data_IF_529063087055
#
_entry.id   IF_529063087055
#
_cell.length_a   1.000
_cell.length_b   1.000
_cell.length_c   1.000
_cell.angle_alpha   90.00
_cell.angle_beta   90.00
_cell.angle_gamma   90.00
#
_symmetry.space_group_name_H-M   'P 1'
#
loop_
_entity.id
_entity.type
_entity.pdbx_description
1 polymer ?
#
# COMPACT_ATOMS: atom_id res chain seq x y z
N UNK A 1 77.79 75.19 7.11
CA UNK A 1 77.63 76.59 6.81
C UNK A 1 76.65 77.42 5.94
N UNK A 2 75.43 77.75 6.51
CA UNK A 2 74.87 79.05 5.64
C UNK A 2 74.41 78.83 4.35
N UNK A 3 73.25 78.06 4.02
CA UNK A 3 71.82 79.24 3.48
C UNK A 3 71.83 80.16 2.37
N UNK A 4 70.87 79.56 1.78
CA UNK A 4 70.61 81.04 0.93
C UNK A 4 69.13 80.46 0.23
N UNK A 5 68.01 81.26 -0.14
CA UNK A 5 66.97 81.03 -0.23
C UNK A 5 66.35 81.63 -1.55
N UNK A 6 65.66 80.88 -2.85
CA UNK A 6 64.09 81.79 -3.49
C UNK A 6 65.49 82.13 -5.36
N UNK A 7 64.64 82.09 -6.70
CA UNK A 7 63.64 82.20 -7.05
C UNK A 7 63.42 81.65 -8.64
N UNK A 8 62.13 80.84 -8.41
CA UNK A 8 60.99 80.99 -9.92
C UNK A 8 61.87 80.32 -11.61
N UNK A 9 60.64 79.81 -11.54
CA UNK A 9 59.99 79.58 -13.52
C UNK A 9 60.62 78.24 -13.68
N UNK A 10 60.19 77.25 -14.41
CA UNK A 10 58.78 76.74 -14.71
C UNK A 10 58.69 75.67 -14.82
N UNK A 11 57.39 74.57 -14.44
CA UNK A 11 57.12 73.61 -14.98
C UNK A 11 56.33 73.51 -16.27
N UNK A 12 56.61 73.23 -17.54
CA UNK A 12 55.58 72.79 -18.62
C UNK A 12 55.31 71.07 -18.70
N UNK A 13 54.54 70.82 -18.67
CA UNK A 13 53.36 69.81 -18.78
C UNK A 13 52.56 70.07 -19.63
N UNK A 14 52.62 69.43 -21.23
CA UNK A 14 51.28 69.07 -21.61
C UNK A 14 52.28 67.93 -23.25
N UNK A 15 51.45 67.09 -24.15
CA UNK A 15 50.46 66.45 -23.97
C UNK A 15 50.75 65.12 -24.19
N UNK A 16 50.39 64.36 -23.66
CA UNK A 16 50.03 62.72 -24.54
C UNK A 16 48.51 63.04 -24.43
N UNK A 17 47.50 63.02 -25.70
CA UNK A 17 46.87 63.30 -25.92
C UNK A 17 45.57 61.53 -25.64
N UNK A 18 45.17 61.33 -24.52
CA UNK A 18 44.06 60.59 -24.12
C UNK A 18 42.82 60.80 -25.31
N UNK A 19 43.33 60.36 -26.24
CA UNK A 19 41.67 59.96 -27.26
C UNK A 19 40.95 59.14 -26.03
N UNK A 20 40.00 60.13 -25.83
CA UNK A 20 39.05 59.28 -24.88
C UNK A 20 38.18 58.48 -25.70
N UNK A 21 38.78 57.63 -25.84
CA UNK A 21 37.25 56.34 -26.47
C UNK A 21 35.85 56.99 -25.86
N UNK A 22 35.43 57.45 -26.34
CA UNK A 22 33.72 57.22 -25.60
C UNK A 22 33.20 55.87 -26.14
N UNK A 23 33.72 54.77 -25.24
CA UNK A 23 33.10 53.11 -24.88
C UNK A 23 32.16 53.35 -23.40
N UNK A 24 30.75 54.23 -24.09
CA UNK A 24 29.91 53.96 -23.23
C UNK A 24 30.06 52.50 -22.29
N UNK A 25 30.13 52.85 -21.24
CA UNK A 25 29.75 51.80 -20.03
C UNK A 25 28.38 51.70 -20.28
N UNK A 26 28.11 50.52 -20.19
CA UNK A 26 27.36 49.54 -20.71
C UNK A 26 26.13 49.70 -19.13
N UNK A 27 24.81 50.63 -19.08
CA UNK A 27 24.38 51.21 -18.23
C UNK A 27 23.00 49.37 -17.87
N UNK A 28 23.45 49.07 -17.06
CA UNK A 28 22.41 47.52 -16.74
C UNK A 28 21.71 48.06 -15.35
N UNK A 29 20.65 47.99 -15.61
CA UNK A 29 19.90 48.18 -13.88
C UNK A 29 19.10 46.87 -14.00
N UNK A 30 19.54 46.20 -12.71
CA UNK A 30 18.76 44.74 -11.82
C UNK A 30 17.68 45.28 -11.10
N UNK A 31 16.17 44.93 -11.30
CA UNK A 31 15.69 44.89 -10.43
C UNK A 31 14.55 43.16 -10.50
N UNK A 32 15.25 43.12 -9.25
CA UNK A 32 14.94 41.31 -9.08
C UNK A 32 15.68 40.87 -10.00
N UNK A 33 14.60 39.62 -10.68
CA UNK A 33 15.21 38.86 -11.91
C UNK A 33 14.85 39.42 -13.14
N UNK A 34 14.82 40.50 -13.39
CA UNK A 34 14.36 41.81 -14.29
C UNK A 34 15.42 42.33 -14.48
N UNK A 35 16.55 42.68 -15.63
CA UNK A 35 17.82 43.73 -16.18
C UNK A 35 17.19 44.42 -17.37
N UNK A 36 17.63 45.57 -16.88
CA UNK A 36 17.15 46.35 -18.02
C UNK A 36 18.98 46.84 -18.81
N UNK A 37 18.97 46.56 -19.85
CA UNK A 37 20.14 47.40 -20.29
C UNK A 37 19.47 48.44 -21.83
N UNK A 38 20.85 49.56 -21.73
CA UNK A 38 20.62 50.53 -22.66
C UNK A 38 21.37 50.22 -24.03
N UNK A 39 20.77 50.01 -25.01
CA UNK A 39 20.86 49.59 -25.92
C UNK A 39 22.01 50.75 -26.64
N UNK A 40 22.50 50.41 -28.26
CA UNK A 40 23.44 50.59 -28.91
C UNK A 40 22.73 52.10 -29.33
N UNK A 41 21.44 52.50 -29.81
CA UNK A 41 20.99 53.41 -30.09
C UNK A 41 20.50 55.00 -28.66
N UNK A 42 20.63 54.02 -27.75
CA UNK A 42 19.69 55.00 -26.43
C UNK A 42 18.12 54.19 -25.89
N UNK A 43 18.26 53.40 -26.49
CA UNK A 43 16.50 52.92 -25.74
C UNK A 43 17.09 51.49 -25.12
N UNK A 44 15.66 51.75 -23.80
CA UNK A 44 15.84 51.15 -23.14
C UNK A 44 15.69 49.47 -23.54
N UNK A 45 16.54 48.31 -22.94
CA UNK A 45 16.00 47.26 -23.18
C UNK A 45 15.44 46.44 -22.38
N UNK A 46 14.91 45.80 -22.34
CA UNK A 46 14.43 44.72 -21.09
C UNK A 46 14.82 43.40 -21.22
N UNK A 47 15.30 42.70 -20.57
CA UNK A 47 15.74 41.10 -21.10
C UNK A 47 14.44 40.36 -20.92
N UNK A 48 13.46 40.09 -22.07
CA UNK A 48 12.27 39.41 -21.48
C UNK A 48 12.52 37.82 -21.90
N UNK A 49 13.46 37.89 -22.33
CA UNK A 49 13.91 36.35 -22.96
C UNK A 49 13.88 34.89 -21.59
N UNK A 50 15.02 35.57 -20.52
CA UNK A 50 14.88 34.88 -19.47
C UNK A 50 13.86 34.33 -18.44
N UNK A 51 12.87 35.63 -18.52
CA UNK A 51 11.62 35.34 -17.99
C UNK A 51 10.48 34.52 -18.94
N UNK A 52 10.97 34.60 -20.00
CA UNK A 52 10.14 33.91 -21.05
C UNK A 52 10.11 32.31 -20.72
N UNK A 53 11.64 32.26 -20.60
CA UNK A 53 12.30 30.76 -20.54
C UNK A 53 11.32 30.42 -19.05
N UNK A 54 11.73 31.16 -18.15
CA UNK A 54 11.52 30.46 -16.53
C UNK A 54 9.74 30.29 -16.75
N UNK A 55 9.09 30.86 -17.55
CA UNK A 55 7.53 31.14 -17.56
C UNK A 55 7.54 29.50 -18.17
N UNK A 56 8.01 29.28 -19.70
CA UNK A 56 8.27 27.98 -19.78
C UNK A 56 8.40 27.06 -19.63
N UNK A 57 9.51 26.83 -18.45
CA UNK A 57 9.88 25.79 -17.37
C UNK A 57 9.01 25.60 -16.34
N UNK A 58 8.06 27.02 -15.98
CA UNK A 58 7.40 26.54 -15.05
C UNK A 58 6.40 25.42 -15.93
N UNK A 59 5.65 26.31 -16.60
CA UNK A 59 4.56 25.45 -17.29
C UNK A 59 4.81 23.94 -17.05
N UNK A 60 5.57 23.39 -17.72
CA UNK A 60 6.11 21.94 -17.98
C UNK A 60 6.18 21.08 -16.75
N UNK A 61 7.05 22.12 -15.71
CA UNK A 61 7.18 20.90 -14.65
C UNK A 61 5.74 20.74 -13.77
N UNK A 62 4.35 22.16 -13.97
CA UNK A 62 3.20 22.24 -13.43
C UNK A 62 2.89 20.90 -14.45
N UNK A 63 2.63 20.66 -15.74
CA UNK A 63 1.85 19.76 -16.25
C UNK A 63 2.71 18.17 -15.66
N UNK A 64 4.23 18.57 -15.61
CA UNK A 64 4.54 17.31 -15.13
C UNK A 64 4.37 16.85 -13.52
N UNK A 65 4.00 18.08 -12.71
CA UNK A 65 3.35 17.83 -11.56
C UNK A 65 1.95 17.11 -11.45
N UNK A 66 1.12 17.46 -11.91
CA UNK A 66 -0.41 17.16 -12.19
C UNK A 66 -0.18 15.77 -12.81
N UNK A 67 0.97 15.02 -13.70
CA UNK A 67 0.85 13.96 -13.80
C UNK A 67 1.30 13.07 -13.23
N UNK A 68 2.33 13.51 -12.35
CA UNK A 68 2.64 12.73 -11.05
C UNK A 68 2.12 12.55 -9.81
N UNK A 69 1.36 13.96 -9.43
CA UNK A 69 -0.18 13.46 -8.49
C UNK A 69 -1.04 12.52 -9.02
N UNK A 70 -1.59 12.38 -10.40
CA UNK A 70 -2.74 11.87 -10.96
C UNK A 70 -1.88 10.58 -10.45
N UNK A 71 -1.23 9.91 -10.97
CA UNK A 71 -0.30 8.68 -10.87
C UNK A 71 -0.08 7.91 -9.58
N UNK A 72 0.59 9.04 -8.63
CA UNK A 72 0.15 9.08 -7.41
C UNK A 72 -0.78 8.71 -6.50
N UNK A 73 -2.06 8.89 -6.69
CA UNK A 73 -3.15 8.77 -6.26
C UNK A 73 -3.49 7.45 -7.00
N UNK A 74 -3.35 7.42 -8.49
CA UNK A 74 -3.40 5.70 -8.84
C UNK A 74 -2.88 4.83 -8.42
N UNK A 75 -1.43 4.78 -7.63
CA UNK A 75 -0.77 3.77 -7.31
C UNK A 75 -0.99 3.80 -5.63
N UNK A 76 -1.44 4.95 -5.41
CA UNK A 76 -2.18 4.35 -3.62
C UNK A 76 -3.47 3.79 -3.78
N UNK A 77 -4.60 3.87 -4.82
CA UNK A 77 -5.59 3.38 -5.08
C UNK A 77 -5.29 1.50 -5.32
N UNK A 78 -4.07 1.64 -6.29
CA UNK A 78 -4.09 0.55 -6.57
C UNK A 78 -3.01 -0.62 -5.60
N UNK A 79 -2.20 0.30 -4.44
CA UNK A 79 -1.90 -0.51 -2.81
C UNK A 79 -3.18 -0.91 -2.23
N UNK A 80 -4.03 -0.20 -1.85
CA UNK A 80 -5.12 -0.17 -0.80
C UNK A 80 -6.15 -1.19 -1.36
N UNK A 81 -6.55 -1.34 -2.75
CA UNK A 81 -7.14 -2.60 -3.27
C UNK A 81 -5.99 -4.19 -3.16
N UNK A 82 -4.88 -3.79 -3.25
CA UNK A 82 -3.75 -5.22 -3.31
C UNK A 82 -4.10 -5.09 -1.85
N UNK A 83 -3.96 -4.25 -0.68
CA UNK A 83 -4.00 -4.90 0.28
C UNK A 83 -5.36 -5.53 1.02
N UNK A 84 -6.47 -5.18 0.34
CA UNK A 84 -7.47 -5.86 0.98
C UNK A 84 -8.23 -6.41 0.09
N UNK A 85 -7.73 -7.17 -0.94
CA UNK A 85 -7.52 -8.83 -1.32
C UNK A 85 -6.84 -9.34 -0.93
N UNK A 86 -5.32 -9.00 -0.36
CA UNK A 86 -4.48 -10.13 0.21
C UNK A 86 -5.08 -10.05 2.11
N UNK A 87 -5.73 -9.27 2.37
CA UNK A 87 -6.56 -9.58 3.72
C UNK A 87 -7.73 -10.31 3.52
N UNK A 88 -8.39 -10.29 2.47
CA UNK A 88 -9.40 -11.38 2.19
C UNK A 88 -9.03 -12.49 1.99
N UNK A 89 -8.01 -13.04 1.15
CA UNK A 89 -7.04 -14.44 0.92
C UNK A 89 -6.87 -14.82 2.28
N UNK A 90 -6.23 -14.18 3.14
CA UNK A 90 -5.94 -14.56 4.52
C UNK A 90 -6.48 -14.73 4.98
N UNK A 91 -7.95 -14.18 5.05
CA UNK A 91 -9.34 -14.39 6.02
C UNK A 91 -9.57 -15.66 5.68
N UNK A 92 -10.12 -15.69 4.02
CA UNK A 92 -10.62 -17.66 3.53
C UNK A 92 -9.75 -18.27 4.10
N UNK A 93 -8.36 -18.39 3.68
CA UNK A 93 -7.77 -19.44 4.12
C UNK A 93 -7.70 -19.53 5.94
N UNK A 94 -7.75 -18.80 6.63
CA UNK A 94 -7.49 -18.77 8.17
C UNK A 94 -9.06 -19.37 8.52
N UNK A 95 -10.31 -19.14 7.89
CA UNK A 95 -12.17 -19.88 8.30
C UNK A 95 -11.89 -21.13 7.21
N UNK A 96 -11.23 -21.70 6.24
CA UNK A 96 -11.09 -22.81 6.37
C UNK A 96 -10.39 -24.05 6.88
N UNK A 97 -9.36 -23.38 7.34
CA UNK A 97 -8.77 -24.24 8.16
C UNK A 97 -9.51 -24.55 9.69
N UNK A 98 -9.91 -23.25 10.19
CA UNK A 98 -11.33 -23.50 11.55
C UNK A 98 -12.63 -24.29 11.21
N UNK A 99 -13.01 -23.79 9.82
CA UNK A 99 -14.03 -25.71 9.21
C UNK A 99 -13.44 -26.40 8.71
N UNK A 100 -12.26 -26.63 8.73
CA UNK A 100 -11.43 -28.21 8.51
C UNK A 100 -11.81 -28.64 10.07
N UNK A 101 -11.06 -27.99 10.94
CA UNK A 101 -10.81 -28.51 12.08
C UNK A 101 -12.33 -28.67 12.74
N UNK A 102 -13.20 -28.24 12.57
CA UNK A 102 -14.44 -28.18 12.99
C UNK A 102 -15.44 -29.93 12.32
N UNK A 103 -14.98 -29.34 10.93
CA UNK A 103 -15.45 -30.70 10.58
C UNK A 103 -15.14 -32.19 11.35
N UNK A 104 -13.29 -31.69 11.01
CA UNK A 104 -12.50 -32.80 11.62
C UNK A 104 -13.28 -33.90 13.19
N UNK A 105 -13.23 -32.48 13.97
CA UNK A 105 -14.00 -33.16 15.48
C UNK A 105 -15.22 -33.14 15.45
N UNK A 106 -16.46 -33.09 14.12
CA UNK A 106 -17.68 -33.54 14.26
C UNK A 106 -17.71 -35.37 13.31
N UNK A 107 -16.59 -35.34 13.02
CA UNK A 107 -16.31 -36.49 12.07
C UNK A 107 -16.11 -37.66 13.33
N UNK A 108 -14.96 -37.06 14.25
CA UNK A 108 -14.56 -37.72 15.03
C UNK A 108 -15.91 -38.38 16.10
N UNK A 109 -16.75 -37.03 16.80
CA UNK A 109 -17.68 -37.49 17.41
C UNK A 109 -18.65 -38.55 16.74
N UNK A 110 -18.93 -38.00 15.68
CA UNK A 110 -19.85 -39.50 14.93
C UNK A 110 -19.20 -40.74 14.88
N UNK A 111 -18.11 -40.98 14.48
CA UNK A 111 -17.28 -42.62 14.58
C UNK A 111 -17.52 -43.07 16.14
N UNK A 112 -16.93 -41.99 17.14
CA UNK A 112 -17.03 -42.75 18.92
C UNK A 112 -18.88 -43.29 18.78
N UNK A 113 -19.59 -42.30 18.36
CA UNK A 113 -21.32 -42.26 18.72
C UNK A 113 -21.60 -43.36 17.97
N UNK A 114 -20.83 -43.80 16.53
CA UNK A 114 -21.07 -45.36 16.28
C UNK A 114 -20.84 -46.20 16.28
N UNK A 115 -19.26 -46.35 17.03
CA UNK A 115 -19.03 -47.16 17.48
C UNK A 115 -19.42 -47.71 18.91
N UNK A 116 -20.00 -46.76 19.66
CA UNK A 116 -20.67 -46.92 20.95
C UNK A 116 -22.15 -47.30 20.87
N UNK A 117 -23.18 -46.85 19.45
CA UNK A 117 -24.02 -47.55 19.64
C UNK A 117 -24.11 -49.13 18.93
N UNK A 118 -22.67 -49.44 18.20
CA UNK A 118 -22.67 -50.76 17.55
C UNK A 118 -22.10 -51.79 19.23
N UNK A 119 -21.16 -50.85 20.03
CA UNK A 119 -21.52 -52.03 20.89
C UNK A 119 -22.23 -51.82 21.70
N UNK A 120 -23.32 -51.43 22.16
CA UNK A 120 -24.66 -51.63 22.79
C UNK A 120 -25.70 -52.51 21.97
N UNK A 121 -25.65 -52.18 20.62
CA UNK A 121 -26.17 -53.39 19.68
C UNK A 121 -25.59 -54.79 19.77
N UNK A 122 -24.27 -55.06 19.91
CA UNK A 122 -23.65 -56.33 20.36
C UNK A 122 -24.00 -56.47 21.47
N UNK A 123 -23.54 -55.89 22.51
CA UNK A 123 -24.23 -56.54 24.21
C UNK A 123 -25.59 -56.64 23.77
N UNK A 124 -26.68 -56.07 23.65
CA UNK A 124 -28.05 -56.93 23.54
C UNK A 124 -28.37 -57.74 23.07
N UNK A 125 -27.17 -58.04 21.85
CA UNK A 125 -27.13 -59.38 20.99
C UNK A 125 -27.03 -60.31 21.14
N UNK A 126 -25.88 -60.46 22.43
CA UNK A 126 -25.28 -61.26 23.75
C UNK A 126 -26.16 -61.70 24.62
N UNK A 127 -26.95 -60.66 24.69
CA UNK A 127 -28.03 -61.00 26.08
C UNK A 127 -28.75 -61.62 25.59
N UNK A 128 -30.14 -61.14 24.25
CA UNK A 128 -30.76 -61.79 23.66
C UNK A 128 -30.37 -63.66 23.10
N UNK A 129 -29.20 -64.02 22.83
CA UNK A 129 -28.48 -65.25 22.54
C UNK A 129 -28.25 -65.86 24.00
N UNK A 130 -28.00 -65.27 25.02
CA UNK A 130 -27.97 -66.10 26.48
C UNK A 130 -29.33 -66.09 26.87
N UNK A 131 -30.33 -65.30 26.71
CA UNK A 131 -32.16 -65.99 27.02
C UNK A 131 -32.56 -66.66 26.58
N UNK A 132 -32.39 -66.36 25.14
CA UNK A 132 -32.42 -67.55 24.38
C UNK A 132 -32.19 -69.20 24.74
N UNK A 133 -31.12 -69.43 24.90
CA UNK A 133 -30.64 -70.10 25.73
C UNK A 133 -30.31 -71.22 26.52
N UNK A 134 -30.98 -70.36 27.61
CA UNK A 134 -31.56 -70.25 29.06
C UNK A 134 -32.56 -71.23 28.57
N UNK A 135 -33.68 -70.10 27.96
CA UNK A 135 -35.47 -70.50 27.53
C UNK A 135 -34.97 -72.68 26.67
N UNK A 136 -33.87 -72.33 26.49
CA UNK A 136 -33.71 -73.66 25.44
C UNK A 136 -33.52 -74.72 26.45
N UNK A 137 -32.53 -74.37 27.84
CA UNK A 137 -32.45 -75.94 28.81
C UNK A 137 -33.46 -75.70 29.20
N UNK A 138 -34.44 -74.65 29.75
CA UNK A 138 -36.01 -74.86 30.51
C UNK A 138 -36.45 -75.34 29.76
N UNK A 139 -36.45 -75.72 28.41
CA UNK A 139 -37.48 -76.33 27.73
C UNK A 139 -38.38 -75.79 27.26
N UNK A 140 -38.37 -74.00 27.62
CA UNK A 140 -39.65 -73.33 27.40
C UNK A 140 -39.32 -73.11 25.67
N UNK A 141 -40.42 -73.02 24.95
CA UNK A 141 -40.70 -72.95 23.30
C UNK A 141 -40.94 -71.28 23.15
N UNK A 142 -39.96 -70.44 23.13
CA UNK A 142 -40.12 -69.27 22.68
C UNK A 142 -40.68 -68.42 21.65
N UNK A 143 -41.17 -69.29 20.59
CA UNK A 143 -42.59 -69.30 19.45
C UNK A 143 -43.91 -69.16 20.05
N UNK A 144 -44.02 -70.37 21.24
CA UNK A 144 -45.34 -70.05 21.87
C UNK A 144 -45.50 -68.83 22.97
N UNK A 145 -44.27 -68.55 23.48
CA UNK A 145 -44.72 -67.19 24.53
C UNK A 145 -44.64 -66.10 23.96
N UNK A 146 -43.93 -65.53 22.72
CA UNK A 146 -43.71 -64.19 21.96
C UNK A 146 -45.27 -64.74 21.14
N UNK A 147 -45.92 -65.86 20.59
CA UNK A 147 -47.30 -65.56 20.00
C UNK A 147 -48.17 -65.25 21.58
N UNK A 148 -48.22 -65.62 22.39
CA UNK A 148 -49.44 -66.08 23.33
C UNK A 148 -49.65 -64.43 24.22
N UNK A 149 -47.91 -63.46 24.23
CA UNK A 149 -48.08 -62.11 24.64
C UNK A 149 -48.69 -61.45 23.65
N UNK A 150 -48.24 -61.61 22.21
CA UNK A 150 -48.81 -61.01 20.59
C UNK A 150 -50.81 -60.89 21.40
N UNK A 151 -50.97 -62.13 21.24
CA UNK A 151 -52.77 -62.42 21.60
C UNK A 151 -53.31 -61.32 22.99
N UNK A 152 -52.04 -61.32 23.72
CA UNK A 152 -52.73 -60.07 24.99
C UNK A 152 -52.52 -58.82 24.87
N UNK A 153 -52.00 -58.59 23.90
CA UNK A 153 -51.60 -57.40 23.26
C UNK A 153 -52.84 -56.61 21.92
N UNK A 154 -53.41 -57.54 21.66
CA UNK A 154 -53.98 -57.18 20.36
C UNK A 154 -55.51 -56.88 21.37
N UNK A 155 -56.35 -55.62 21.33
CA UNK A 155 -57.39 -55.36 22.31
C UNK A 155 -58.92 -56.17 22.49
#
# INVERSE_FOLDING_TARGET
MMTARAANRSPRPLEKETKAVTGEIPIRLTLGATSLSLGAAGEWELDHTTLQQTKERMQVLEKRNATLEAENIALRDKCTRMMEEFNMEKFKCQLLVEMLAVSRLDEERMRVQAEQEKARASSLKTDIVALMEQARIEGLDLRKLSAAESLKGAP
#
